data_IF_194271136741
#
_entry.id   IF_194271136741
#
_cell.length_a   1.000
_cell.length_b   1.000
_cell.length_c   1.000
_cell.angle_alpha   90.00
_cell.angle_beta   90.00
_cell.angle_gamma   90.00
#
_symmetry.space_group_name_H-M   'P 1'
#
loop_
_entity.id
_entity.type
_entity.pdbx_description
1 polymer ?
#
# COMPACT_ATOMS: atom_id res chain seq x y z
N UNK A 1 4.12 14.65 8.24
CA UNK A 1 5.04 14.09 7.57
C UNK A 1 4.51 14.38 5.46
N UNK A 2 4.89 14.09 4.61
CA UNK A 2 4.35 13.81 3.68
C UNK A 2 3.64 12.83 3.53
N UNK A 3 2.14 12.90 2.94
CA UNK A 3 1.21 11.72 2.72
C UNK A 3 1.96 10.82 1.92
N UNK A 4 1.93 9.23 2.14
CA UNK A 4 2.52 8.07 1.70
C UNK A 4 2.26 8.36 0.15
N UNK A 5 1.03 8.78 -0.65
CA UNK A 5 0.71 8.89 -1.84
C UNK A 5 1.65 10.05 -2.74
N UNK A 6 2.14 10.78 -1.89
CA UNK A 6 2.83 12.00 -2.22
C UNK A 6 4.10 11.74 -2.06
N UNK A 7 4.50 11.00 -1.41
CA UNK A 7 6.06 10.36 -1.07
C UNK A 7 6.14 9.49 -2.46
N UNK A 8 5.39 8.48 -2.81
CA UNK A 8 5.31 7.91 -3.57
C UNK A 8 5.57 8.35 -5.22
N UNK A 9 4.47 9.44 -5.18
CA UNK A 9 4.73 10.32 -6.59
C UNK A 9 6.19 10.86 -6.84
N UNK A 10 5.86 11.51 -5.94
CA UNK A 10 7.67 12.16 -6.03
C UNK A 10 8.75 11.17 -6.57
N UNK A 11 8.79 10.56 -5.80
CA UNK A 11 9.89 8.92 -6.21
C UNK A 11 9.61 8.38 -8.09
N UNK A 12 8.55 8.51 -8.03
CA UNK A 12 7.85 7.45 -9.41
C UNK A 12 8.12 9.04 -10.25
N UNK A 13 7.81 9.85 -10.04
CA UNK A 13 8.14 11.27 -11.06
C UNK A 13 10.20 11.30 -11.45
N UNK A 14 10.73 11.54 -10.42
CA UNK A 14 11.77 11.11 -10.06
C UNK A 14 12.51 9.97 -11.20
N UNK A 15 12.23 8.76 -10.66
CA UNK A 15 12.36 7.78 -11.72
C UNK A 15 12.32 7.77 -12.69
N UNK A 16 10.53 8.14 -13.06
CA UNK A 16 10.33 8.59 -14.86
C UNK A 16 11.07 9.45 -14.98
N UNK A 17 11.53 10.64 -14.94
CA UNK A 17 12.46 12.01 -15.60
C UNK A 17 13.96 11.27 -15.63
N UNK A 18 14.32 10.78 -14.78
CA UNK A 18 15.88 9.91 -14.96
C UNK A 18 15.45 9.06 -15.90
N UNK A 19 14.87 8.17 -15.90
CA UNK A 19 14.78 6.77 -17.15
C UNK A 19 15.27 7.56 -18.35
N UNK A 20 13.96 8.69 -18.75
CA UNK A 20 13.97 9.97 -19.90
C UNK A 20 15.21 10.05 -20.36
N UNK A 21 15.97 10.44 -19.44
CA UNK A 21 17.14 11.40 -19.20
C UNK A 21 18.19 10.57 -19.72
N UNK A 22 18.56 8.98 -19.20
CA UNK A 22 19.12 8.48 -19.23
C UNK A 22 19.13 8.18 -20.57
N UNK A 23 17.82 7.61 -21.68
CA UNK A 23 17.52 7.47 -22.82
C UNK A 23 18.19 8.06 -24.02
N UNK A 24 17.83 9.65 -23.33
CA UNK A 24 18.55 11.06 -24.14
C UNK A 24 19.68 10.91 -24.36
N UNK A 25 20.77 10.55 -22.89
CA UNK A 25 22.16 10.32 -23.45
C UNK A 25 22.59 8.96 -23.82
N UNK A 26 21.82 7.96 -23.83
CA UNK A 26 21.76 6.93 -25.15
C UNK A 26 21.95 7.29 -26.16
N UNK A 27 20.58 7.82 -26.46
CA UNK A 27 20.43 8.77 -28.10
C UNK A 27 21.65 9.85 -28.49
N UNK A 28 22.46 10.40 -27.60
CA UNK A 28 23.76 11.37 -28.25
C UNK A 28 24.79 10.65 -27.93
N UNK A 29 24.65 9.50 -27.60
CA UNK A 29 26.05 8.57 -27.33
C UNK A 29 25.96 7.64 -28.78
N UNK A 30 24.96 7.77 -29.35
CA UNK A 30 24.76 6.70 -30.41
C UNK A 30 24.96 5.65 -30.41
N UNK A 31 24.19 4.83 -28.88
CA UNK A 31 24.04 3.77 -28.84
C UNK A 31 22.68 3.34 -28.60
N UNK A 32 21.60 4.10 -29.00
CA UNK A 32 20.88 3.87 -29.52
C UNK A 32 20.39 4.74 -30.50
N UNK A 33 19.21 4.33 -31.42
CA UNK A 33 18.88 5.29 -32.59
C UNK A 33 17.33 4.88 -32.30
N UNK A 34 16.50 6.18 -33.11
CA UNK A 34 14.50 6.30 -32.79
C UNK A 34 14.08 5.44 -33.88
N UNK A 35 15.33 5.24 -35.24
CA UNK A 35 14.53 4.40 -35.64
C UNK A 35 14.65 2.60 -35.93
N UNK A 36 15.35 2.51 -35.35
CA UNK A 36 15.52 0.89 -34.50
C UNK A 36 15.22 0.88 -33.45
N UNK A 37 14.16 -0.58 -33.63
CA UNK A 37 13.37 -0.59 -31.64
C UNK A 37 14.97 -1.57 -31.26
N UNK A 38 15.33 -0.77 -30.30
CA UNK A 38 16.70 -1.91 -29.70
C UNK A 38 16.16 -1.46 -28.29
N UNK A 39 16.69 -2.77 -27.08
CA UNK A 39 16.44 -2.67 -25.43
C UNK A 39 16.53 -1.24 -25.10
N UNK A 40 17.23 -0.19 -25.62
CA UNK A 40 17.14 0.72 -24.98
C UNK A 40 15.60 1.71 -24.97
N UNK A 41 15.05 1.29 -25.82
CA UNK A 41 13.37 1.77 -26.10
C UNK A 41 12.60 0.87 -24.66
N UNK A 42 12.84 0.44 -24.16
CA UNK A 42 12.12 -0.31 -23.24
C UNK A 42 12.00 0.56 -21.78
N UNK A 43 13.65 1.38 -21.58
CA UNK A 43 13.70 2.15 -20.35
C UNK A 43 12.63 3.50 -20.91
N UNK A 44 12.50 3.85 -21.97
CA UNK A 44 11.32 4.64 -22.75
C UNK A 44 9.91 4.27 -22.08
N UNK A 45 9.59 3.10 -22.77
CA UNK A 45 8.14 2.19 -21.85
C UNK A 45 8.22 2.62 -20.72
N UNK A 46 9.14 1.91 -20.10
CA UNK A 46 9.24 2.06 -17.89
C UNK A 46 9.27 3.82 -17.55
N UNK A 47 9.65 4.10 -18.20
CA UNK A 47 9.26 5.60 -17.82
C UNK A 47 8.09 6.61 -18.03
N UNK A 48 7.32 6.08 -19.13
CA UNK A 48 6.18 6.41 -19.34
C UNK A 48 5.20 5.71 -18.44
N UNK A 49 4.95 4.37 -17.76
CA UNK A 49 4.48 3.93 -17.20
C UNK A 49 4.92 4.36 -16.10
N UNK A 50 6.07 4.66 -14.99
CA UNK A 50 6.61 5.71 -13.99
C UNK A 50 5.53 6.75 -14.18
N UNK A 51 5.63 7.32 -14.97
CA UNK A 51 5.05 9.06 -15.02
C UNK A 51 3.34 8.91 -15.01
N UNK A 52 2.90 8.15 -15.72
CA UNK A 52 1.37 7.79 -15.64
C UNK A 52 0.75 7.39 -14.41
N UNK A 53 1.86 6.25 -13.95
CA UNK A 53 1.10 6.08 -12.21
C UNK A 53 1.49 6.99 -11.13
N UNK A 54 2.67 8.33 -11.69
CA UNK A 54 2.79 8.74 -10.33
C UNK A 54 1.46 10.25 -10.74
N UNK A 55 1.04 10.50 -11.88
CA UNK A 55 -0.02 10.87 -12.52
C UNK A 55 -1.42 10.58 -11.57
N UNK A 56 -1.36 9.32 -11.94
CA UNK A 56 -2.86 8.54 -11.58
C UNK A 56 -3.06 8.30 -10.16
N UNK A 57 -1.52 8.19 -9.14
CA UNK A 57 -1.90 8.35 -7.97
C UNK A 57 -2.02 9.72 -6.82
N UNK A 58 -1.67 11.00 -7.96
CA UNK A 58 -2.62 12.04 -7.37
C UNK A 58 -4.29 12.04 -7.67
N UNK A 59 -4.87 11.72 -8.08
CA UNK A 59 -6.12 11.15 -8.70
C UNK A 59 -6.95 10.60 -7.72
N UNK A 60 -7.80 10.58 -7.25
CA UNK A 60 -8.66 10.29 -6.50
C UNK A 60 -9.30 8.60 -6.71
N UNK A 61 -8.86 8.14 -7.82
CA UNK A 61 -9.66 7.23 -8.52
C UNK A 61 -7.97 5.99 -9.20
N UNK A 62 -8.19 5.63 -8.00
CA UNK A 62 -6.60 4.78 -8.08
C UNK A 62 -7.02 2.89 -7.59
N UNK A 63 -6.76 2.09 -8.15
CA UNK A 63 -6.30 0.59 -7.32
C UNK A 63 -4.79 0.75 -6.96
N UNK A 64 -4.46 1.43 -6.34
CA UNK A 64 -2.89 2.17 -5.97
C UNK A 64 -3.27 2.60 -4.77
N UNK A 65 -4.50 3.39 -4.26
CA UNK A 65 -4.70 4.04 -3.41
C UNK A 65 -4.87 2.76 -2.06
N UNK A 66 -5.29 0.93 -2.41
CA UNK A 66 -4.56 0.41 -1.19
C UNK A 66 -3.62 0.33 -0.57
N UNK A 67 -2.67 0.52 -1.39
CA UNK A 67 -1.09 0.19 -1.23
C UNK A 67 0.17 1.58 -0.53
N UNK A 68 -0.58 2.80 -1.53
CA UNK A 68 -0.43 4.19 -1.38
C UNK A 68 -1.47 5.31 -0.91
N UNK A 69 -1.94 5.33 0.47
CA UNK A 69 -3.33 5.65 0.75
C UNK A 69 -2.76 7.14 1.15
N UNK A 70 -3.59 8.18 0.54
CA UNK A 70 -3.71 9.73 0.35
C UNK A 70 -4.10 10.00 1.59
N UNK A 71 -3.64 9.73 2.66
CA UNK A 71 -4.49 10.15 4.30
C UNK A 71 -3.16 10.74 5.15
N UNK A 72 -3.38 11.96 5.72
CA UNK A 72 -2.94 13.00 6.40
C UNK A 72 -2.46 12.81 7.78
N UNK A 73 -1.58 12.41 8.67
CA UNK A 73 -1.16 12.27 9.52
C UNK A 73 -2.42 12.16 11.03
N UNK A 74 -3.57 12.52 11.02
CA UNK A 74 -4.68 12.42 11.95
C UNK A 74 -5.02 11.64 11.12
N UNK A 75 -5.36 11.36 9.97
CA UNK A 75 -6.15 10.24 9.33
C UNK A 75 -5.56 8.73 9.59
N UNK A 76 -4.01 8.52 9.42
CA UNK A 76 -3.51 7.89 10.22
C UNK A 76 -3.28 7.06 11.25
N UNK A 77 -3.77 8.39 12.12
CA UNK A 77 -3.92 8.16 13.54
C UNK A 77 -5.26 7.24 14.12
N UNK A 78 -5.86 7.96 13.39
CA UNK A 78 -7.41 7.70 13.72
C UNK A 78 -7.08 6.16 13.15
N UNK A 79 -7.20 6.02 12.40
CA UNK A 79 -7.27 4.25 11.37
C UNK A 79 -6.59 3.35 13.06
N UNK A 80 -5.35 3.68 12.51
CA UNK A 80 -4.35 3.04 14.07
C UNK A 80 -5.45 2.74 15.49
N UNK A 81 -6.12 3.84 15.49
CA UNK A 81 -6.33 3.93 16.74
C UNK A 81 -7.51 2.92 16.64
N UNK A 82 -8.64 2.96 15.77
CA UNK A 82 -9.51 2.71 15.29
C UNK A 82 -9.01 0.39 15.30
N UNK A 83 -8.21 0.34 14.70
CA UNK A 83 -7.91 -1.11 14.27
C UNK A 83 -7.10 -1.35 15.92
N UNK A 84 -6.53 -0.95 16.83
CA UNK A 84 -6.04 -1.15 17.97
C UNK A 84 -7.38 -1.40 18.71
N UNK A 85 -8.48 -0.60 18.68
CA UNK A 85 -9.69 -0.88 19.52
C UNK A 85 -10.94 -1.70 19.17
N UNK A 86 -10.51 -2.17 18.01
CA UNK A 86 -11.02 -3.33 17.28
C UNK A 86 -10.63 -4.65 17.75
N UNK A 87 -9.31 -4.80 17.75
CA UNK A 87 -8.47 -5.90 18.46
C UNK A 87 -8.88 -6.55 19.67
N UNK A 88 -8.48 -4.80 20.79
CA UNK A 88 -9.06 -4.78 22.15
C UNK A 88 -10.31 -5.65 22.16
N UNK A 89 -11.38 -4.77 21.86
CA UNK A 89 -12.81 -5.38 21.68
C UNK A 89 -12.75 -6.92 21.19
N UNK A 90 -12.49 -7.23 19.92
CA UNK A 90 -12.50 -8.37 20.05
C UNK A 90 -11.57 -9.48 20.33
N UNK A 91 -10.69 -9.14 21.52
CA UNK A 91 -10.40 -9.99 22.52
C UNK A 91 -11.31 -10.27 23.93
N UNK A 92 -11.72 -8.79 24.08
CA UNK A 92 -12.37 -8.93 24.92
C UNK A 92 -13.52 -9.72 25.35
N UNK A 93 -14.56 -9.67 24.16
CA UNK A 93 -15.49 -10.89 23.24
C UNK A 93 -14.73 -11.99 23.35
N UNK A 94 -13.93 -12.47 22.91
CA UNK A 94 -13.31 -13.65 22.92
C UNK A 94 -13.29 -14.46 23.94
N UNK A 95 -12.53 -13.80 25.58
CA UNK A 95 -12.52 -13.94 26.49
C UNK A 95 -13.72 -13.99 27.42
N UNK A 96 -15.02 -13.53 27.21
CA UNK A 96 -16.04 -13.42 27.67
C UNK A 96 -16.88 -14.71 27.06
N UNK A 97 -16.78 -14.98 25.96
CA UNK A 97 -17.33 -16.59 25.16
C UNK A 97 -16.36 -17.34 25.84
N UNK A 98 -15.54 -17.55 26.51
CA UNK A 98 -14.33 -18.58 27.10
C UNK A 98 -14.64 -18.90 28.42
N UNK A 99 -15.17 -17.68 29.14
CA UNK A 99 -15.36 -17.74 30.70
C UNK A 99 -17.12 -17.78 30.61
N UNK A 100 -18.09 -17.78 29.68
CA UNK A 100 -19.27 -18.40 29.70
C UNK A 100 -18.60 -19.91 29.49
N UNK A 101 -18.41 -20.56 28.02
CA UNK A 101 -17.76 -21.73 28.38
C UNK A 101 -17.26 -22.86 29.61
N UNK A 102 -16.37 -22.10 29.98
CA UNK A 102 -16.27 -22.76 31.31
C UNK A 102 -17.08 -22.95 32.36
N UNK A 103 -18.31 -21.68 32.69
CA UNK A 103 -19.26 -22.21 33.63
C UNK A 103 -20.29 -22.91 33.23
N UNK A 104 -20.23 -22.96 31.54
CA UNK A 104 -21.19 -24.15 31.32
C UNK A 104 -20.52 -25.77 31.52
N UNK A 105 -19.50 -25.82 31.11
CA UNK A 105 -19.02 -27.34 31.51
C UNK A 105 -18.60 -27.37 32.64
N UNK A 106 -18.47 -26.44 33.90
CA UNK A 106 -18.76 -26.72 34.96
C UNK A 106 -19.73 -26.97 36.00
N UNK A 107 -20.64 -26.19 35.35
CA UNK A 107 -22.60 -26.82 35.46
C UNK A 107 -22.81 -27.99 34.96
N UNK A 108 -22.44 -28.43 34.03
CA UNK A 108 -22.39 -29.87 33.13
C UNK A 108 -22.28 -30.99 34.23
N UNK A 109 -20.84 -30.73 34.33
CA UNK A 109 -20.03 -31.23 34.77
C UNK A 109 -20.43 -31.76 36.42
N UNK A 110 -21.48 -30.68 37.38
CA UNK A 110 -21.80 -30.62 38.46
C UNK A 110 -22.95 -31.35 38.65
N UNK A 111 -24.01 -31.43 37.20
CA UNK A 111 -25.39 -31.70 36.83
C UNK A 111 -25.13 -33.27 36.83
N UNK A 112 -24.10 -33.87 36.17
CA UNK A 112 -23.85 -35.46 35.67
C UNK A 112 -23.43 -35.90 37.55
N UNK A 113 -23.09 -35.19 38.24
CA UNK A 113 -22.69 -36.23 39.64
C UNK A 113 -23.37 -36.17 40.92
N UNK A 114 -24.84 -35.35 40.55
CA UNK A 114 -25.74 -35.57 41.48
C UNK A 114 -26.98 -37.10 40.72
#
# INVERSE_FOLDING_TARGET
MDEPAKAASRLLYGTGFGLILACGFGLIQGRMEISVLGFGHIFLLFSLICLVSARLLKQNHNYLKSYFPDEDEGQMAERIQNEMQEIENDSAVGNAWAELETQVLEMEISSEQE
#
